data_IF_887999583679
#
_entry.id   IF_887999583679
#
_cell.length_a   1.000
_cell.length_b   1.000
_cell.length_c   1.000
_cell.angle_alpha   90.00
_cell.angle_beta   90.00
_cell.angle_gamma   90.00
#
_symmetry.space_group_name_H-M   'P 1'
#
loop_
_entity.id
_entity.type
_entity.pdbx_description
1 polymer ?
#
# COMPACT_ATOMS: atom_id res chain seq x y z
N UNK A 1 10.18 3.21 -38.62
CA UNK A 1 11.84 3.04 -38.48
C UNK A 1 11.47 2.21 -37.21
N UNK A 2 12.10 1.18 -36.82
CA UNK A 2 11.73 0.46 -35.69
C UNK A 2 12.63 1.11 -34.33
N UNK A 3 12.22 1.38 -33.15
CA UNK A 3 12.71 2.19 -32.13
C UNK A 3 13.66 1.32 -31.68
N UNK A 4 15.06 1.63 -31.65
CA UNK A 4 15.90 1.38 -30.91
C UNK A 4 15.59 0.07 -29.44
N UNK A 5 15.89 -1.34 -29.62
CA UNK A 5 15.72 -2.12 -28.48
C UNK A 5 16.70 -1.34 -27.32
N UNK A 6 16.22 -0.60 -26.80
CA UNK A 6 17.61 0.26 -25.82
C UNK A 6 17.20 -1.51 -24.33
N UNK A 7 18.39 -1.92 -24.15
CA UNK A 7 18.52 -3.15 -23.23
C UNK A 7 19.02 -2.65 -21.76
N UNK A 8 18.13 -2.46 -20.61
CA UNK A 8 19.34 -2.21 -19.69
C UNK A 8 19.27 -3.37 -18.18
N UNK A 9 20.31 -3.55 -18.12
CA UNK A 9 20.49 -4.94 -16.96
C UNK A 9 20.11 -5.92 -17.49
N UNK A 10 19.93 -6.46 -18.33
CA UNK A 10 19.96 -7.56 -20.04
C UNK A 10 18.19 -7.69 -19.83
N UNK A 11 17.60 -6.47 -19.80
CA UNK A 11 16.03 -6.77 -20.24
C UNK A 11 15.67 -5.81 -21.48
N UNK A 12 15.53 -6.22 -22.38
CA UNK A 12 15.19 -5.68 -23.62
C UNK A 12 14.24 -4.79 -23.48
N UNK A 13 13.92 -3.41 -23.53
CA UNK A 13 12.80 -2.39 -23.23
C UNK A 13 12.19 -2.18 -24.84
N UNK A 14 11.02 -2.42 -25.14
CA UNK A 14 10.13 -2.03 -26.15
C UNK A 14 8.89 -0.62 -25.86
N UNK A 15 8.37 -0.11 -27.07
CA UNK A 15 7.26 1.05 -26.92
C UNK A 15 7.69 2.06 -25.77
N UNK A 16 8.83 2.36 -26.01
CA UNK A 16 8.95 3.61 -24.99
C UNK A 16 8.62 4.93 -24.85
N UNK A 17 8.19 4.99 -26.26
CA UNK A 17 7.67 6.62 -26.35
C UNK A 17 6.55 6.47 -26.44
N UNK A 18 5.75 5.38 -26.29
CA UNK A 18 4.18 5.42 -26.04
C UNK A 18 3.53 5.98 -25.15
N UNK A 19 2.31 6.41 -24.66
CA UNK A 19 2.20 7.06 -23.49
C UNK A 19 1.34 6.27 -22.77
N UNK A 20 1.58 5.79 -21.09
CA UNK A 20 1.46 4.97 -20.41
C UNK A 20 0.60 4.78 -19.47
N UNK A 21 -0.52 5.38 -19.67
CA UNK A 21 -2.08 5.45 -19.97
C UNK A 21 -2.61 6.81 -19.53
N UNK A 22 -3.96 6.66 -20.09
CA UNK A 22 -5.02 7.74 -20.21
C UNK A 22 -4.85 8.99 -18.62
N UNK A 23 -4.54 10.26 -19.09
CA UNK A 23 -3.91 11.10 -18.34
C UNK A 23 -2.56 10.74 -17.62
N UNK A 24 -1.95 9.76 -17.98
CA UNK A 24 -0.64 9.87 -17.22
C UNK A 24 0.71 10.96 -16.88
N UNK A 25 0.56 11.93 -18.20
CA UNK A 25 1.03 12.80 -18.57
C UNK A 25 2.61 12.41 -18.71
N UNK A 26 2.78 11.08 -18.94
CA UNK A 26 4.16 10.55 -18.66
C UNK A 26 4.09 9.05 -19.50
N UNK A 27 5.16 8.47 -20.34
CA UNK A 27 5.27 7.70 -21.14
C UNK A 27 5.75 6.26 -20.63
N UNK A 28 5.85 5.20 -21.32
CA UNK A 28 6.45 4.39 -20.65
C UNK A 28 7.70 4.10 -20.58
N UNK A 29 8.81 5.16 -21.20
CA UNK A 29 10.05 5.44 -21.12
C UNK A 29 10.09 6.51 -19.76
N UNK A 30 9.31 7.22 -19.17
CA UNK A 30 9.23 8.19 -17.77
C UNK A 30 8.67 7.29 -17.07
N UNK A 31 8.35 6.19 -16.73
CA UNK A 31 8.19 4.74 -15.78
C UNK A 31 9.41 3.87 -16.13
N UNK A 32 10.13 3.18 -17.04
CA UNK A 32 11.24 3.18 -16.57
C UNK A 32 12.17 3.79 -16.05
N UNK A 33 12.59 4.94 -16.29
CA UNK A 33 13.34 6.53 -15.68
C UNK A 33 13.41 6.01 -14.72
N UNK A 34 12.14 6.36 -13.94
CA UNK A 34 11.72 6.74 -12.72
C UNK A 34 12.19 5.36 -11.99
N UNK A 35 11.48 3.93 -12.48
CA UNK A 35 11.93 3.19 -11.58
C UNK A 35 13.39 2.65 -11.29
N UNK A 36 13.60 2.71 -12.58
CA UNK A 36 15.18 2.78 -12.48
C UNK A 36 16.26 3.65 -11.31
N UNK A 37 15.74 4.69 -11.51
CA UNK A 37 16.59 5.89 -10.78
C UNK A 37 15.84 6.14 -9.14
N UNK A 38 14.79 5.19 -8.70
CA UNK A 38 14.51 5.04 -7.46
C UNK A 38 14.62 3.37 -7.24
N UNK A 39 15.20 2.78 -7.34
CA UNK A 39 15.49 1.25 -7.51
C UNK A 39 15.95 1.11 -6.52
N UNK A 40 16.95 1.78 -5.62
CA UNK A 40 17.59 1.64 -4.21
C UNK A 40 16.45 1.44 -2.94
N UNK A 41 15.88 2.71 -3.15
CA UNK A 41 14.70 3.06 -2.14
C UNK A 41 13.54 2.16 -2.39
N UNK A 42 13.00 1.78 -3.64
CA UNK A 42 11.28 0.96 -3.83
C UNK A 42 12.07 -1.11 -3.18
N UNK A 43 13.00 -1.41 -4.11
CA UNK A 43 13.70 -2.44 -3.53
C UNK A 43 13.45 -3.23 -2.33
N UNK A 44 14.22 -2.33 -1.28
CA UNK A 44 14.16 -2.43 0.11
C UNK A 44 12.97 -2.94 0.39
N UNK A 45 11.75 -2.54 0.26
CA UNK A 45 10.25 -2.71 0.42
C UNK A 45 9.61 -3.60 -0.41
N UNK A 46 10.40 -4.06 -1.75
CA UNK A 46 9.69 -5.08 -1.75
C UNK A 46 10.38 -6.48 -1.84
N UNK A 47 11.50 -6.65 -1.14
CA UNK A 47 12.51 -7.42 -1.57
C UNK A 47 11.69 -8.60 -0.67
N UNK A 48 11.65 -10.17 -1.23
CA UNK A 48 11.24 -11.58 -0.48
C UNK A 48 9.95 -11.44 0.13
N UNK A 49 8.46 -10.20 -0.94
CA UNK A 49 7.70 -10.04 -0.80
C UNK A 49 6.37 -10.50 -2.03
N UNK A 50 6.23 -11.78 -2.12
CA UNK A 50 5.50 -12.15 -2.84
C UNK A 50 4.10 -10.42 -3.45
N UNK A 51 4.48 -10.07 -4.80
CA UNK A 51 4.06 -9.08 -5.38
C UNK A 51 3.08 -8.79 -6.05
N UNK A 52 2.23 -7.87 -5.91
CA UNK A 52 1.23 -7.87 -6.78
C UNK A 52 1.29 -6.73 -7.24
N UNK A 53 1.24 -6.53 -8.52
CA UNK A 53 1.01 -5.42 -9.57
C UNK A 53 0.06 -5.17 -10.01
N UNK A 54 0.02 -3.54 -10.21
CA UNK A 54 -1.29 -2.95 -11.26
C UNK A 54 -1.25 -2.68 -12.46
N UNK A 55 -1.42 -3.49 -13.71
CA UNK A 55 -0.47 -3.03 -14.75
C UNK A 55 -1.37 -2.51 -15.90
N UNK A 56 -1.40 -1.55 -16.68
CA UNK A 56 -1.91 -1.10 -17.64
C UNK A 56 -1.40 -1.39 -19.28
N UNK A 57 -2.31 -1.73 -19.90
CA UNK A 57 -1.92 -2.13 -21.08
C UNK A 57 -3.04 -0.85 -22.08
N UNK A 58 -2.06 -0.49 -23.54
CA UNK A 58 -2.99 0.23 -24.39
C UNK A 58 -4.38 -0.20 -24.67
N UNK A 59 -5.20 1.16 -24.48
CA UNK A 59 -6.34 0.73 -24.97
C UNK A 59 -7.04 -0.18 -23.80
N UNK A 60 -7.06 -0.29 -22.55
CA UNK A 60 -7.63 -1.49 -21.84
C UNK A 60 -7.83 -0.88 -20.14
N UNK A 61 -8.28 -1.07 -19.03
CA UNK A 61 -8.45 -1.01 -18.38
C UNK A 61 -7.47 -1.54 -17.17
N UNK A 62 -6.99 -0.79 -16.13
CA UNK A 62 -5.60 -1.50 -15.35
C UNK A 62 -6.65 -2.93 -14.50
N UNK A 63 -5.65 -3.65 -14.23
CA UNK A 63 -5.52 -4.57 -13.74
C UNK A 63 -4.77 -5.33 -13.35
N UNK A 64 -5.05 -5.86 -11.64
CA UNK A 64 -3.80 -6.65 -10.73
C UNK A 64 -3.58 -7.68 -11.31
N UNK A 65 -2.52 -7.89 -11.50
CA UNK A 65 -1.78 -9.10 -12.06
C UNK A 65 -0.91 -9.82 -10.46
N UNK A 66 -2.11 -10.70 -10.17
CA UNK A 66 -0.74 -11.56 -9.19
C UNK A 66 -0.54 -12.35 -9.58
N UNK A 67 -0.71 -13.61 -10.30
CA UNK A 67 -0.31 -14.87 -11.40
C UNK A 67 0.76 -14.46 -12.22
N UNK A 68 2.06 -14.92 -12.07
CA UNK A 68 3.11 -15.15 -13.30
C UNK A 68 2.67 -15.28 -14.67
N UNK A 69 2.72 -14.49 -15.83
CA UNK A 69 2.45 -14.86 -16.44
C UNK A 69 3.22 -16.25 -17.37
N UNK A 70 2.76 -17.23 -17.95
CA UNK A 70 3.71 -17.77 -18.69
C UNK A 70 4.85 -17.26 -19.89
N UNK A 71 4.92 -16.17 -19.86
CA UNK A 71 6.29 -15.82 -20.42
C UNK A 71 7.41 -15.30 -19.64
N UNK A 72 7.13 -15.51 -18.45
CA UNK A 72 8.26 -14.98 -17.19
C UNK A 72 9.46 -15.43 -17.18
N UNK A 73 10.16 -14.85 -17.21
CA UNK A 73 11.53 -15.61 -17.62
C UNK A 73 12.15 -15.93 -16.86
N UNK A 74 12.74 -16.85 -17.00
CA UNK A 74 13.41 -18.03 -15.79
C UNK A 74 14.16 -17.50 -14.62
N UNK A 75 14.73 -16.09 -14.66
CA UNK A 75 15.56 -15.85 -13.84
C UNK A 75 14.53 -14.57 -12.81
N UNK A 76 13.33 -14.49 -12.84
CA UNK A 76 12.12 -13.86 -11.88
C UNK A 76 12.42 -15.33 -10.86
N UNK A 77 12.84 -14.72 -10.21
CA UNK A 77 12.47 -15.27 -8.22
C UNK A 77 10.64 -15.52 -8.31
N UNK A 78 10.61 -16.49 -7.74
CA UNK A 78 8.92 -16.32 -7.68
C UNK A 78 8.24 -17.63 -6.31
N UNK A 79 7.93 -17.54 -5.88
CA UNK A 79 6.83 -18.18 -4.73
C UNK A 79 5.67 -18.45 -5.07
N UNK A 80 5.21 -19.48 -4.58
CA UNK A 80 4.15 -20.46 -4.53
C UNK A 80 3.12 -20.03 -3.40
N UNK A 81 1.73 -19.50 -3.60
CA UNK A 81 0.41 -19.37 -2.47
C UNK A 81 -0.22 -20.09 -3.22
N UNK A 82 -0.89 -20.95 -2.05
CA UNK A 82 -1.92 -21.64 -2.43
C UNK A 82 -3.32 -20.73 -2.28
N UNK A 83 -4.04 -20.37 -3.11
CA UNK A 83 -5.18 -19.37 -2.42
C UNK A 83 -6.90 -20.63 -2.76
N UNK A 84 -7.28 -20.05 -1.45
CA UNK A 84 -8.13 -21.32 -1.14
C UNK A 84 -9.01 -20.64 -1.87
N UNK A 85 -9.62 -19.33 -2.05
CA UNK A 85 -10.92 -18.70 -2.84
C UNK A 85 -11.17 -19.21 -4.00
N UNK A 86 -9.93 -19.66 -4.28
CA UNK A 86 -9.85 -20.00 -6.04
C UNK A 86 -9.03 -21.78 -6.38
N UNK A 87 -8.69 -21.91 -5.48
CA UNK A 87 -8.37 -23.76 -5.19
C UNK A 87 -7.51 -24.08 -5.83
N UNK A 88 -6.32 -23.30 -6.10
CA UNK A 88 -5.52 -23.07 -7.02
C UNK A 88 -4.25 -22.49 -6.36
N UNK A 89 -2.93 -22.68 -7.14
CA UNK A 89 -1.57 -22.10 -6.49
C UNK A 89 -1.46 -21.28 -7.36
N UNK A 90 -1.19 -19.67 -6.91
CA UNK A 90 -0.74 -18.94 -7.31
C UNK A 90 0.97 -18.61 -7.44
N UNK A 91 1.67 -18.31 -8.65
CA UNK A 91 2.76 -18.03 -8.78
C UNK A 91 3.09 -16.49 -8.71
N UNK A 92 3.95 -16.13 -7.64
CA UNK A 92 4.07 -14.49 -7.19
C UNK A 92 5.59 -14.66 -7.84
N UNK A 93 5.71 -12.86 -8.13
CA UNK A 93 7.26 -12.59 -8.23
C UNK A 93 7.93 -12.28 -6.50
N UNK A 94 9.11 -12.31 -7.01
CA UNK A 94 9.86 -11.94 -5.45
C UNK A 94 10.74 -10.82 -6.41
N UNK A 95 10.31 -9.69 -6.17
CA UNK A 95 11.01 -8.47 -7.09
C UNK A 95 12.32 -8.14 -6.03
N UNK A 96 13.45 -8.83 -6.42
CA UNK A 96 14.28 -8.49 -5.45
C UNK A 96 15.57 -7.45 -5.55
N UNK A 97 15.17 -7.28 -6.78
CA UNK A 97 16.98 -6.74 -7.78
C UNK A 97 16.10 -6.13 -9.39
N UNK A 98 16.91 -5.30 -9.45
CA UNK A 98 16.81 -3.83 -10.65
C UNK A 98 16.31 -4.46 -11.82
N UNK A 99 16.93 -5.92 -12.00
CA UNK A 99 16.32 -6.79 -13.22
C UNK A 99 15.00 -7.09 -13.39
N UNK A 100 14.33 -7.35 -12.45
CA UNK A 100 13.29 -7.70 -12.41
C UNK A 100 12.10 -6.65 -12.11
N UNK A 101 12.81 -5.65 -11.39
CA UNK A 101 12.08 -4.27 -11.32
C UNK A 101 11.86 -4.28 -12.99
N UNK A 102 12.59 -3.60 -13.75
CA UNK A 102 12.95 -3.11 -14.85
C UNK A 102 12.11 -4.35 -15.78
N UNK A 103 12.09 -5.49 -15.59
CA UNK A 103 11.22 -6.38 -16.53
C UNK A 103 9.86 -6.14 -16.25
N UNK A 104 9.06 -5.98 -14.70
CA UNK A 104 8.07 -4.81 -14.30
C UNK A 104 7.85 -3.55 -15.28
N UNK A 105 8.51 -2.66 -15.51
CA UNK A 105 8.56 -1.84 -16.45
C UNK A 105 8.05 -1.69 -17.14
N UNK A 106 8.71 -2.48 -18.08
CA UNK A 106 8.59 -2.82 -19.23
C UNK A 106 6.80 -3.82 -19.53
N UNK A 107 6.67 -3.99 -18.97
CA UNK A 107 5.50 -4.78 -18.93
C UNK A 107 4.02 -3.57 -18.33
N UNK A 108 4.91 -2.23 -18.59
CA UNK A 108 3.62 -1.33 -17.96
C UNK A 108 3.15 -1.63 -16.36
N UNK A 109 3.90 -2.03 -15.67
CA UNK A 109 3.45 -2.42 -14.00
C UNK A 109 3.53 -1.44 -13.31
N UNK A 110 2.61 -0.61 -13.24
CA UNK A 110 2.96 0.76 -12.48
C UNK A 110 2.79 0.76 -11.03
N UNK A 111 1.68 -0.03 -10.28
CA UNK A 111 1.57 0.21 -9.09
C UNK A 111 2.74 -1.20 -8.49
N UNK A 112 2.62 -1.36 -7.45
CA UNK A 112 3.68 -2.18 -6.70
C UNK A 112 3.30 -2.92 -5.25
N UNK A 113 2.39 -3.59 -4.55
CA UNK A 113 1.92 -3.74 -3.46
C UNK A 113 2.59 -5.17 -3.35
N UNK A 114 3.21 -4.86 -2.22
CA UNK A 114 3.72 -6.61 -1.32
C UNK A 114 2.89 -6.74 -0.69
N UNK A 115 3.14 -8.07 -0.21
CA UNK A 115 2.33 -8.54 1.02
C UNK A 115 3.23 -8.06 2.31
N UNK A 116 2.21 -7.61 3.44
CA UNK A 116 2.73 -7.68 4.30
C UNK A 116 3.69 -8.55 5.39
N UNK A 117 4.12 -10.26 4.75
CA UNK A 117 4.66 -10.73 5.07
C UNK A 117 5.76 -10.92 4.40
N UNK A 118 7.00 -11.63 4.43
CA UNK A 118 7.83 -12.18 3.33
C UNK A 118 7.53 -13.29 3.02
N UNK A 119 7.99 -13.95 2.08
CA UNK A 119 7.66 -15.29 0.95
C UNK A 119 8.09 -16.57 1.92
N UNK A 120 8.69 -16.48 2.93
CA UNK A 120 9.87 -17.44 3.77
C UNK A 120 8.68 -17.52 4.97
N UNK A 121 7.77 -16.14 5.42
CA UNK A 121 7.25 -16.42 6.67
C UNK A 121 5.89 -15.77 6.90
N UNK A 122 5.01 -15.91 5.66
CA UNK A 122 4.07 -15.53 5.20
C UNK A 122 3.01 -14.88 6.46
N UNK A 123 2.71 -16.20 7.40
CA UNK A 123 2.31 -15.65 8.79
C UNK A 123 3.15 -14.34 9.55
N UNK A 124 4.12 -14.35 9.45
CA UNK A 124 4.63 -12.86 10.07
C UNK A 124 5.24 -11.87 8.96
N UNK A 125 3.99 -10.48 9.53
CA UNK A 125 4.09 -9.31 8.74
C UNK A 125 5.48 -8.66 9.41
N UNK A 126 5.60 -7.63 8.71
CA UNK A 126 6.99 -7.37 9.36
C UNK A 126 6.30 -5.57 9.92
N UNK A 127 5.46 -5.38 9.19
CA UNK A 127 4.97 -3.67 9.97
C UNK A 127 3.08 -4.09 9.92
N UNK A 128 2.99 -3.38 10.77
CA UNK A 128 1.33 -2.85 10.83
C UNK A 128 1.32 -1.68 9.75
N UNK A 129 -0.43 -1.50 9.55
CA UNK A 129 -0.70 -0.45 8.58
C UNK A 129 -1.85 -0.33 9.31
N UNK A 130 -2.06 0.87 8.97
CA UNK A 130 -3.36 1.92 8.79
C UNK A 130 -3.13 3.01 7.72
N UNK A 131 -4.04 2.26 7.24
CA UNK A 131 -4.69 3.05 6.35
C UNK A 131 -5.79 4.41 6.10
N UNK A 132 -5.77 5.55 5.70
CA UNK A 132 -6.66 6.26 6.26
C UNK A 132 -6.96 6.87 4.68
N UNK A 133 -8.33 7.24 4.43
CA UNK A 133 -9.21 7.08 3.71
C UNK A 133 -10.21 8.34 4.08
N UNK A 134 -9.88 9.23 3.56
CA UNK A 134 -10.99 10.31 3.58
C UNK A 134 -12.17 10.23 2.83
N UNK A 135 -13.45 10.83 2.95
CA UNK A 135 -14.01 11.13 2.40
C UNK A 135 -13.86 11.68 0.79
N UNK A 136 -14.78 11.36 -0.17
CA UNK A 136 -14.91 12.09 -1.17
C UNK A 136 -14.75 13.18 -1.09
N UNK A 137 -14.21 14.21 -2.61
CA UNK A 137 -14.10 15.85 -2.24
C UNK A 137 -12.03 16.01 -2.07
N UNK A 138 -11.56 17.66 -1.91
CA UNK A 138 -10.83 17.64 -1.59
C UNK A 138 -10.27 17.71 -0.17
N UNK A 139 -9.93 16.38 0.76
CA UNK A 139 -10.07 15.92 1.93
C UNK A 139 -8.78 15.49 2.67
N UNK A 140 -7.61 16.13 1.86
CA UNK A 140 -6.56 15.45 1.78
C UNK A 140 -6.27 16.34 3.65
N UNK A 141 -6.66 17.20 3.98
CA UNK A 141 -6.41 17.94 5.19
C UNK A 141 -6.97 17.01 6.52
N UNK A 142 -8.07 16.19 5.77
CA UNK A 142 -8.79 15.52 7.29
C UNK A 142 -7.67 14.60 7.03
N UNK A 143 -7.20 13.96 6.38
CA UNK A 143 -6.05 12.38 6.30
C UNK A 143 -5.49 13.04 7.20
N UNK A 144 -4.86 14.40 7.00
CA UNK A 144 -3.65 14.79 7.72
C UNK A 144 -3.89 14.76 9.13
N UNK A 145 -4.92 15.55 9.43
CA UNK A 145 -5.99 15.76 10.86
C UNK A 145 -5.57 14.53 11.63
N UNK A 146 -5.84 13.29 11.26
CA UNK A 146 -6.46 11.91 11.85
C UNK A 146 -4.94 10.90 11.38
N UNK A 147 -3.93 11.39 11.07
CA UNK A 147 -2.90 10.95 10.89
C UNK A 147 -2.20 11.59 12.11
N UNK A 148 -2.71 12.83 12.62
CA UNK A 148 -1.37 13.17 13.93
C UNK A 148 -2.51 12.99 15.08
N UNK A 149 -3.99 12.12 14.66
CA UNK A 149 -4.37 11.07 15.87
C UNK A 149 -4.07 10.07 15.77
N UNK A 150 -3.70 9.30 15.06
CA UNK A 150 -2.79 7.84 14.91
C UNK A 150 -1.54 7.89 15.29
N UNK A 151 -0.71 9.04 15.23
CA UNK A 151 0.37 9.38 15.99
C UNK A 151 0.44 9.61 17.52
N UNK A 152 -0.19 10.13 17.58
CA UNK A 152 -0.85 10.06 19.61
C UNK A 152 -1.35 8.98 19.71
N UNK A 153 -2.05 8.09 19.04
CA UNK A 153 -2.39 6.66 19.57
C UNK A 153 -1.27 5.90 19.91
N UNK A 154 -0.01 5.88 18.66
CA UNK A 154 1.04 5.10 18.46
C UNK A 154 1.76 5.15 20.19
N UNK A 155 1.83 6.89 20.01
CA UNK A 155 2.82 7.53 21.70
C UNK A 155 2.41 6.57 22.71
N UNK A 156 1.23 7.06 23.11
CA UNK A 156 0.27 6.49 24.02
C UNK A 156 0.42 5.25 24.43
N UNK A 157 0.30 3.76 23.06
CA UNK A 157 0.85 3.20 23.10
C UNK A 157 2.54 2.43 23.21
N UNK A 158 3.08 3.69 23.40
CA UNK A 158 4.67 3.50 23.20
C UNK A 158 5.31 2.86 22.45
N UNK A 159 4.58 3.07 20.77
CA UNK A 159 4.90 2.70 19.71
C UNK A 159 5.37 3.91 18.64
N UNK A 160 6.27 4.06 17.71
CA UNK A 160 6.44 4.73 16.86
C UNK A 160 6.10 4.31 15.48
N UNK A 161 5.90 4.76 14.28
CA UNK A 161 5.28 4.81 12.76
C UNK A 161 6.03 5.96 11.90
N UNK A 162 6.24 5.64 10.75
CA UNK A 162 6.09 6.88 9.58
C UNK A 162 4.79 7.20 8.40
N UNK A 163 5.18 7.79 8.35
CA UNK A 163 3.81 8.42 7.18
C UNK A 163 4.14 8.40 6.26
N UNK A 164 3.56 7.64 4.96
CA UNK A 164 3.65 8.30 3.45
C UNK A 164 2.88 8.77 2.92
N UNK A 165 2.03 9.52 1.82
CA UNK A 165 0.89 9.94 1.06
C UNK A 165 0.70 8.49 0.32
N UNK A 166 -0.73 7.74 -0.07
CA UNK A 166 -1.00 7.24 -0.55
C UNK A 166 -0.77 7.10 -1.86
N UNK A 167 -0.34 8.06 -2.40
CA UNK A 167 -0.42 8.54 -3.97
C UNK A 167 -1.95 8.61 -4.50
N UNK A 168 -2.78 8.44 -3.46
CA UNK A 168 -4.64 8.60 -4.21
C UNK A 168 -4.95 10.15 -3.42
N UNK A 169 -5.61 9.59 -3.00
CA UNK A 169 -6.18 10.80 -1.80
C UNK A 169 -6.07 10.53 0.08
N UNK A 170 -5.36 9.55 0.16
CA UNK A 170 -5.42 8.88 1.94
C UNK A 170 -3.81 9.01 1.97
N UNK A 171 -3.35 8.49 3.15
CA UNK A 171 -2.34 8.30 4.10
C UNK A 171 -1.99 7.08 4.57
N UNK A 172 -0.96 6.48 4.40
CA UNK A 172 -0.80 4.91 5.14
C UNK A 172 0.04 5.57 6.45
N UNK A 173 0.45 5.01 7.47
CA UNK A 173 1.13 5.35 9.05
C UNK A 173 1.84 3.69 8.87
N UNK A 174 2.82 3.75 8.48
CA UNK A 174 3.72 1.62 8.70
C UNK A 174 4.03 2.49 10.16
N UNK A 175 3.78 1.04 10.77
CA UNK A 175 4.76 0.87 12.09
C UNK A 175 5.87 -0.71 11.83
N UNK A 176 6.84 -0.49 11.85
CA UNK A 176 7.76 -1.77 11.66
C UNK A 176 7.45 -2.24 12.71
N UNK A 177 7.39 -3.77 12.61
CA UNK A 177 7.49 -4.77 14.17
C UNK A 177 8.44 -6.19 13.87
N UNK A 178 8.44 -5.99 15.17
CA UNK A 178 9.83 -7.83 15.41
C UNK A 178 9.35 -8.29 14.68
N UNK A 179 10.65 -9.69 14.30
CA UNK A 179 10.51 -10.62 13.91
C UNK A 179 9.56 -11.38 14.54
N UNK A 180 8.86 -12.48 14.06
CA UNK A 180 7.84 -12.98 14.92
C UNK A 180 6.51 -12.70 15.29
N UNK A 181 6.02 -11.23 15.27
CA UNK A 181 5.14 -11.30 15.43
C UNK A 181 3.90 -12.00 14.67
N UNK A 182 3.00 -12.38 15.44
CA UNK A 182 2.19 -13.54 13.98
C UNK A 182 1.20 -12.00 13.48
N UNK A 183 0.36 -12.79 12.91
CA UNK A 183 -0.35 -12.17 11.81
C UNK A 183 -1.87 -11.47 12.63
N UNK A 184 -2.72 -12.24 13.63
CA UNK A 184 -3.20 -12.22 14.37
C UNK A 184 -2.87 -11.09 15.51
N UNK A 185 -1.90 -11.10 16.08
CA UNK A 185 -1.10 -9.84 17.33
C UNK A 185 -1.11 -8.77 16.34
N UNK A 186 -0.88 -8.50 15.17
CA UNK A 186 -0.57 -7.44 14.26
C UNK A 186 -1.97 -6.85 13.88
N UNK A 187 -2.91 -7.92 13.45
CA UNK A 187 -4.62 -7.56 13.13
C UNK A 187 -5.14 -7.25 14.19
N UNK A 188 -4.69 -7.74 15.78
CA UNK A 188 -4.92 -7.35 16.93
C UNK A 188 -4.72 -5.76 17.35
N UNK A 189 -3.60 -5.64 17.12
CA UNK A 189 -2.95 -4.22 17.81
C UNK A 189 -3.01 -3.19 16.33
N UNK A 190 -3.41 -3.39 15.22
CA UNK A 190 -4.10 -2.21 14.24
C UNK A 190 -5.50 -1.92 14.59
N UNK A 191 -6.26 -2.96 15.12
CA UNK A 191 -7.79 -2.75 15.45
C UNK A 191 -8.01 -1.85 16.81
N UNK A 192 -6.75 -2.02 17.58
CA UNK A 192 -6.59 -1.16 18.33
C UNK A 192 -6.04 -0.25 18.29
N UNK A 193 -4.96 0.23 17.74
CA UNK A 193 -4.65 1.76 17.31
C UNK A 193 -6.09 2.35 16.65
N UNK A 194 -6.63 1.37 16.03
CA UNK A 194 -7.35 2.59 15.15
C UNK A 194 -8.42 2.67 15.88
N UNK A 195 -9.10 2.30 16.47
CA UNK A 195 -10.20 2.55 17.48
C UNK A 195 -9.87 3.34 18.63
N UNK A 196 -8.58 3.66 19.11
CA UNK A 196 -7.82 4.37 19.80
C UNK A 196 -8.10 6.12 19.04
N UNK A 197 -7.52 5.90 17.70
CA UNK A 197 -7.36 7.01 17.28
C UNK A 197 -9.03 7.33 16.74
N UNK A 198 -10.20 6.84 16.75
CA UNK A 198 -11.18 7.13 16.51
C UNK A 198 -11.91 7.88 17.69
N UNK A 199 -11.12 7.16 19.03
CA UNK A 199 -11.45 7.83 20.45
C UNK A 199 -10.80 9.20 20.83
N UNK A 200 -9.95 9.39 20.14
CA UNK A 200 -9.22 10.61 20.26
C UNK A 200 -10.26 11.88 19.52
N UNK A 201 -11.11 11.30 18.32
CA UNK A 201 -11.70 12.61 17.71
C UNK A 201 -12.86 11.75 17.09
N UNK A 202 -13.91 11.22 17.70
CA UNK A 202 -14.93 10.53 17.11
C UNK A 202 -15.41 11.78 15.94
N UNK A 203 -15.31 13.03 16.03
CA UNK A 203 -16.17 13.70 15.09
C UNK A 203 -15.48 13.79 13.25
N UNK A 204 -13.96 13.74 13.88
CA UNK A 204 -13.25 13.40 12.53
C UNK A 204 -12.47 12.22 12.22
N UNK A 205 -12.56 10.94 12.85
CA UNK A 205 -12.08 9.80 12.33
C UNK A 205 -13.17 8.67 12.68
N UNK A 206 -13.33 7.29 12.15
CA UNK A 206 -13.93 6.48 12.23
C UNK A 206 -13.54 5.10 11.90
N UNK A 207 -13.58 4.01 12.72
CA UNK A 207 -13.67 2.43 12.71
C UNK A 207 -14.82 1.69 11.71
N UNK A 208 -15.77 2.60 11.31
CA UNK A 208 -16.79 2.20 10.36
C UNK A 208 -16.75 1.85 9.36
N UNK A 209 -17.01 0.27 8.61
CA UNK A 209 -16.42 -0.38 7.75
C UNK A 209 -17.33 0.13 6.56
N UNK A 210 -18.64 -0.02 6.35
CA UNK A 210 -19.57 0.60 5.76
C UNK A 210 -20.14 1.70 5.56
N UNK A 211 -19.61 2.30 4.11
CA UNK A 211 -19.52 4.14 3.78
C UNK A 211 -20.28 4.90 4.43
N UNK A 212 -21.47 4.36 4.09
CA UNK A 212 -22.50 5.19 4.58
C UNK A 212 -22.55 5.39 6.17
N UNK A 213 -22.38 4.38 6.53
CA UNK A 213 -21.84 4.95 8.13
C UNK A 213 -21.01 5.53 8.74
N UNK A 214 -20.01 6.37 7.62
CA UNK A 214 -18.66 6.82 8.07
C UNK A 214 -19.34 8.57 8.43
N UNK A 215 -20.24 8.86 8.07
CA UNK A 215 -20.53 10.46 7.70
C UNK A 215 -19.82 11.31 7.58
N UNK A 216 -19.04 11.25 6.60
CA UNK A 216 -18.30 12.24 6.23
C UNK A 216 -16.57 12.15 6.85
N UNK A 217 -16.63 11.18 8.11
CA UNK A 217 -15.58 11.20 8.79
C UNK A 217 -14.34 10.34 8.10
N UNK A 218 -12.83 10.44 8.12
CA UNK A 218 -12.01 9.91 7.42
C UNK A 218 -11.68 7.90 8.54
N UNK A 219 -11.75 7.41 7.17
CA UNK A 219 -11.94 5.79 7.69
C UNK A 219 -10.54 5.05 7.96
N UNK A 220 -10.05 5.08 9.20
CA UNK A 220 -9.03 4.19 10.08
C UNK A 220 -9.05 3.04 9.51
N UNK A 221 -8.28 2.69 8.06
CA UNK A 221 -8.37 1.21 7.61
C UNK A 221 -7.52 0.18 8.64
N UNK A 222 -8.46 -0.72 9.60
CA UNK A 222 -7.40 -1.74 10.34
C UNK A 222 -7.17 -2.89 9.35
N UNK A 223 -7.92 -2.93 8.63
CA UNK A 223 -7.86 -4.62 8.13
C UNK A 223 -7.28 -4.72 6.66
N UNK A 224 -5.89 -4.04 6.96
CA UNK A 224 -4.84 -4.25 5.97
C UNK A 224 -3.66 -5.50 7.27
N UNK A 225 -3.88 -6.28 7.16
CA UNK A 225 -3.57 -7.51 8.26
C UNK A 225 -3.43 -8.98 6.98
N UNK A 226 -3.14 -10.08 7.98
CA UNK A 226 -2.46 -11.47 7.46
C UNK A 226 -2.17 -11.14 5.79
N UNK A 227 -2.67 -11.55 4.95
CA UNK A 227 -2.39 -11.65 3.40
C UNK A 227 -2.32 -10.66 2.93
N UNK A 228 -3.10 -9.60 3.34
CA UNK A 228 -3.14 -8.30 2.44
C UNK A 228 -1.74 -7.78 2.10
N UNK A 229 -1.93 -6.78 1.13
CA UNK A 229 -1.07 -5.79 0.38
C UNK A 229 -1.34 -4.72 0.67
N UNK A 230 -0.04 -3.94 0.85
CA UNK A 230 -0.05 -2.26 0.63
C UNK A 230 0.61 -1.74 -0.42
N UNK A 231 -0.01 -0.64 -1.18
CA UNK A 231 1.15 0.21 -2.33
C UNK A 231 2.81 0.24 -1.74
N UNK A 232 3.68 0.09 -2.03
CA UNK A 232 5.09 0.00 -1.70
C UNK A 232 5.48 1.51 -1.56
N UNK A 233 6.31 2.17 -0.75
CA UNK A 233 6.71 3.20 -0.57
C UNK A 233 7.59 3.93 -1.99
N UNK A 234 7.31 4.42 -2.51
CA UNK A 234 8.06 4.88 -4.14
C UNK A 234 7.79 4.10 -5.39
N UNK A 235 6.09 3.64 -5.17
CA UNK A 235 5.44 3.10 -6.08
C UNK A 235 4.61 4.14 -6.68
N UNK A 236 4.82 4.46 -8.49
CA UNK A 236 3.47 5.15 -9.11
C UNK A 236 2.05 4.62 -8.79
N UNK A 237 1.05 5.45 -8.84
CA UNK A 237 -0.27 5.59 -8.90
C UNK A 237 -0.95 5.33 -10.57
N UNK A 238 -1.81 4.83 -10.63
CA UNK A 238 -2.36 4.64 -11.93
C UNK A 238 -3.59 5.54 -11.92
N UNK A 239 -2.73 7.17 -11.16
CA UNK A 239 -4.15 8.65 -11.63
C UNK A 239 -3.35 9.53 -12.25
N UNK A 240 -4.09 10.53 -12.60
CA UNK A 240 -3.61 11.70 -13.41
C UNK A 240 -2.18 11.99 -12.94
N UNK A 241 -1.75 12.42 -13.74
CA UNK A 241 -0.19 12.82 -13.26
C UNK A 241 0.79 11.64 -12.67
N UNK A 242 0.71 10.54 -12.80
CA UNK A 242 1.27 9.55 -12.04
C UNK A 242 1.64 9.67 -10.52
N UNK A 243 0.69 10.14 -9.80
CA UNK A 243 1.30 10.51 -8.39
C UNK A 243 2.29 9.09 -7.98
N UNK A 244 3.11 9.32 -7.00
CA UNK A 244 3.37 8.85 -6.27
C UNK A 244 3.17 8.01 -4.85
N UNK A 245 3.26 6.77 -4.26
CA UNK A 245 2.97 6.55 -2.67
C UNK A 245 4.79 7.33 -1.94
N UNK A 246 4.32 8.18 -1.42
CA UNK A 246 5.80 9.57 -1.43
C UNK A 246 5.78 9.27 0.59
N UNK A 247 6.96 8.93 0.82
CA UNK A 247 7.16 9.49 2.35
C UNK A 247 6.99 10.92 2.75
N UNK A 248 6.74 10.95 4.11
CA UNK A 248 6.63 12.33 4.42
C UNK A 248 6.90 12.58 5.46
N UNK A 249 7.69 13.43 5.97
CA UNK A 249 8.56 13.65 7.47
C UNK A 249 6.52 14.58 8.29
N UNK A 250 6.47 14.07 9.69
CA UNK A 250 5.74 14.21 10.19
C UNK A 250 5.47 15.93 10.37
N UNK A 251 6.16 16.56 10.24
CA UNK A 251 6.45 18.08 10.45
C UNK A 251 5.95 18.53 9.18
N UNK A 252 6.31 18.04 8.06
CA UNK A 252 5.60 18.45 6.53
C UNK A 252 4.42 18.26 6.12
N UNK A 253 3.69 17.40 6.92
CA UNK A 253 2.26 16.66 6.10
C UNK A 253 1.72 17.79 6.13
N UNK A 254 1.43 19.15 6.68
CA UNK A 254 0.22 19.46 6.24
C UNK A 254 0.48 20.83 5.44
N UNK A 255 2.18 20.69 4.87
CA UNK A 255 2.35 21.47 4.28
C UNK A 255 2.60 21.27 2.48
N UNK A 256 2.27 19.63 2.28
CA UNK A 256 2.12 19.01 1.35
C UNK A 256 1.01 18.48 0.56
N UNK A 257 0.86 18.10 -0.54
CA UNK A 257 -0.14 17.74 -1.27
C UNK A 257 -0.21 16.41 -1.74
N UNK A 258 -0.79 15.22 -2.13
CA UNK A 258 -0.17 14.01 -3.39
C UNK A 258 0.06 14.17 -4.64
N UNK A 259 -0.15 16.03 -5.04
CA UNK A 259 -0.13 15.78 -6.50
C UNK A 259 1.26 16.46 -6.67
N UNK A 260 1.96 16.75 -5.23
CA UNK A 260 3.19 17.23 -5.12
C UNK A 260 4.33 15.99 -5.86
N UNK A 261 4.45 14.99 -5.07
CA UNK A 261 4.96 13.47 -6.05
C UNK A 261 4.63 12.76 -6.74
N UNK A 262 4.83 12.78 -7.62
CA UNK A 262 5.43 12.32 -9.39
C UNK A 262 6.10 11.82 -9.80
N UNK A 263 5.93 11.08 -10.68
CA UNK A 263 7.30 9.85 -11.54
C UNK A 263 8.08 10.99 -11.73
N UNK A 264 7.83 12.48 -11.82
CA UNK A 264 8.59 13.70 -12.57
C UNK A 264 9.27 14.50 -11.82
N UNK A 265 8.52 14.56 -10.48
CA UNK A 265 9.50 15.03 -9.43
C UNK A 265 10.27 14.02 -8.51
N UNK A 266 9.68 12.90 -7.92
CA UNK A 266 10.51 12.54 -6.91
C UNK A 266 11.70 12.38 -7.24
N UNK A 267 12.44 11.85 -8.28
CA UNK A 267 13.58 11.52 -8.75
C UNK A 267 14.91 12.92 -8.09
N UNK A 268 14.17 14.07 -8.29
CA UNK A 268 14.97 15.36 -7.69
C UNK A 268 14.89 15.14 -6.43
N UNK A 269 13.83 15.16 -5.71
CA UNK A 269 13.26 15.21 -4.33
C UNK A 269 13.84 13.67 -3.61
N UNK A 270 14.69 12.91 -4.17
CA UNK A 270 15.75 11.68 -3.55
C UNK A 270 16.73 11.51 -3.54
N UNK A 271 17.09 13.06 -4.92
CA UNK A 271 18.70 12.36 -5.29
C UNK A 271 19.25 12.58 -3.97
N UNK A 272 20.59 11.61 -3.40
CA UNK A 272 21.42 11.59 -2.45
C UNK A 272 20.59 11.45 -0.92
N UNK A 273 19.09 11.43 -1.04
CA UNK A 273 18.56 10.97 -0.33
C UNK A 273 18.03 9.81 0.23
N UNK A 274 17.30 9.50 1.26
CA UNK A 274 16.30 8.32 1.81
C UNK A 274 15.09 8.56 2.50
N UNK A 275 14.18 9.66 2.43
CA UNK A 275 13.31 9.97 3.65
C UNK A 275 12.99 8.56 3.75
N UNK A 276 12.47 7.15 3.70
CA UNK A 276 11.63 6.47 4.10
C UNK A 276 12.61 5.86 5.03
N UNK A 277 14.09 5.32 4.50
CA UNK A 277 14.95 4.74 5.67
C UNK A 277 14.98 5.61 6.80
N UNK A 278 15.24 7.20 6.74
CA UNK A 278 14.98 7.95 7.76
C UNK A 278 13.38 8.30 8.59
N UNK A 279 12.45 8.32 8.23
CA UNK A 279 11.45 8.20 9.32
C UNK A 279 11.03 7.07 9.86
N UNK A 280 11.46 5.88 9.10
CA UNK A 280 11.11 4.39 9.54
C UNK A 280 12.07 4.05 11.07
N UNK A 281 11.06 4.09 12.19
CA UNK A 281 12.04 3.61 13.53
C UNK A 281 12.11 1.92 13.22
N UNK A 282 12.86 1.68 14.67
CA UNK A 282 13.51 0.42 14.53
C UNK A 282 12.07 -0.64 14.69
N UNK A 283 12.32 -1.91 14.06
CA UNK A 283 11.11 -2.50 14.72
C UNK A 283 11.02 -2.87 15.87
N UNK A 284 9.82 -2.40 16.38
CA UNK A 284 9.26 -2.70 17.63
C UNK A 284 8.35 -4.31 18.10
N UNK A 285 8.36 -4.25 19.28
CA UNK A 285 7.65 -5.29 19.85
C UNK A 285 6.22 -4.97 20.29
N UNK A 286 4.95 -4.89 19.89
CA UNK A 286 3.71 -5.17 20.37
C UNK A 286 3.56 -5.20 21.80
N UNK A 287 3.06 -3.80 22.46
CA UNK A 287 2.81 -3.84 23.72
C UNK A 287 1.68 -5.12 23.90
N UNK A 288 1.41 -5.58 24.98
CA UNK A 288 0.67 -7.03 25.33
C UNK A 288 -0.90 -6.22 25.53
N UNK A 289 -0.76 -5.34 26.38
CA UNK A 289 -2.31 -4.42 26.49
C UNK A 289 -3.10 -4.20 25.41
N UNK A 290 -1.58 -3.53 24.34
CA UNK A 290 -3.03 -3.47 23.02
C UNK A 290 -3.34 -4.43 22.06
N UNK A 291 -2.33 -5.51 22.08
CA UNK A 291 -2.49 -6.70 21.78
C UNK A 291 -4.19 -7.23 21.78
N UNK A 292 -4.20 -7.63 23.50
CA UNK A 292 -5.41 -7.92 24.20
C UNK A 292 -6.52 -7.15 23.99
N UNK A 293 -6.27 -5.63 24.15
CA UNK A 293 -7.58 -4.79 23.45
C UNK A 293 -8.23 -5.12 21.92
N UNK A 294 -6.93 -5.27 21.51
CA UNK A 294 -7.20 -5.48 19.93
C UNK A 294 -8.44 -7.03 19.69
N UNK A 295 -7.92 -7.73 20.51
CA UNK A 295 -8.59 -9.11 20.83
C UNK A 295 -10.13 -8.82 20.96
N UNK A 296 -10.29 -7.85 22.00
CA UNK A 296 -11.95 -7.52 22.43
C UNK A 296 -12.71 -7.10 21.11
N UNK A 297 -11.79 -6.07 20.12
CA UNK A 297 -12.51 -5.66 19.17
C UNK A 297 -12.59 -6.21 18.21
N UNK A 298 -14.28 -6.12 17.79
CA UNK A 298 -14.56 -7.26 16.74
C UNK A 298 -14.04 -6.86 15.39
N UNK A 299 -13.64 -7.98 14.34
CA UNK A 299 -13.35 -7.33 13.06
C UNK A 299 -14.66 -6.93 12.47
N UNK A 300 -14.17 -5.56 11.87
CA UNK A 300 -14.85 -4.81 11.06
C UNK A 300 -16.00 -5.31 10.33
N UNK A 301 -14.81 -5.81 9.28
CA UNK A 301 -15.56 -6.78 7.99
C UNK A 301 -16.83 -7.45 8.19
N UNK A 302 -16.40 -8.26 9.70
CA UNK A 302 -17.29 -9.39 10.01
C UNK A 302 -18.79 -8.96 10.09
N UNK A 303 -18.88 -7.92 11.50
CA UNK A 303 -19.60 -6.79 12.02
C UNK A 303 -20.85 -6.16 10.55
N UNK A 304 -19.98 -5.63 9.83
CA UNK A 304 -20.26 -4.99 8.72
C UNK A 304 -21.38 -6.53 8.00
N UNK A 305 -21.01 -7.61 7.59
CA UNK A 305 -21.70 -8.81 7.10
C UNK A 305 -22.93 -8.82 7.77
N UNK A 306 -22.41 -8.78 9.40
CA UNK A 306 -23.77 -9.73 9.98
C UNK A 306 -24.89 -8.18 10.00
N UNK A 307 -24.26 -7.02 10.24
CA UNK A 307 -25.53 -5.91 9.90
C UNK A 307 -26.17 -5.94 8.75
N UNK A 308 -25.36 -6.28 7.38
CA UNK A 308 -25.98 -6.17 6.47
C UNK A 308 -26.84 -7.25 5.89
N UNK A 309 -26.98 -8.69 6.86
CA UNK A 309 -27.79 -9.63 6.95
C UNK A 309 -29.34 -9.31 7.52
N UNK A 310 -28.97 -8.69 8.85
CA UNK A 310 -29.73 -8.01 10.14
C UNK A 310 -30.53 -6.39 9.18
N UNK A 311 -30.00 -5.72 8.38
CA UNK A 311 -30.94 -4.69 7.84
C UNK A 311 -31.69 -5.61 6.90
N UNK A 312 -31.04 -6.74 6.01
CA UNK A 312 -31.76 -7.44 4.57
C UNK A 312 -32.81 -7.77 5.16
N UNK A 313 -33.04 -8.65 5.66
CA UNK A 313 -33.85 -9.48 6.97
C UNK A 313 -35.20 -8.58 7.43
N UNK A 314 -35.05 -7.53 8.31
CA UNK A 314 -35.88 -6.25 8.77
C UNK A 314 -36.39 -6.09 7.41
N UNK A 315 -35.89 -5.65 6.45
CA UNK A 315 -36.77 -5.32 5.30
C UNK A 315 -37.60 -5.96 4.56
N UNK A 316 -37.17 -7.67 4.50
CA UNK A 316 -37.63 -8.60 4.21
C UNK A 316 -39.32 -9.18 5.23
N UNK A 317 -39.25 -8.90 6.52
CA UNK A 317 -40.33 -8.54 7.44
C UNK A 317 -41.11 -7.52 7.37
N UNK A 318 -40.92 -6.46 7.10
CA UNK A 318 -41.78 -4.84 6.61
C UNK A 318 -41.89 -4.74 5.28
N UNK A 319 -42.09 -5.54 4.37
CA UNK A 319 -43.15 -5.74 3.10
C UNK A 319 -43.49 -6.64 3.40
#
# INVERSE_FOLDING_TARGET
MGAADETRDGVSLTNLDQPLFDGAGATKRDLVDYLDAVRDRILPGLRDRPLSVVRVRPGQDPFMQKNLPKYTPDWVRRTSVWAEASHRSISYALCDDRRTLLWFANQRAVEYHPTLGRAGHPEHPTQLVLDLDPPPGDSFGAAVAVALLVREALTEAGLAGAVKTSGAKGLHVIVPVADGTTAEDAAAATRALAARTERLDPALATTAFIVEDRGGRVFVDSTRAYGATVVAAYSPRIRPGTPVSYPVDWADLGAVRPADFTVRTVPALVAGRDPWVRALPEPQRLPADLVAEGRTIPVARVQAMHEGKRRAKARREAG
#
